data_IF_978905870214
#
_entry.id   IF_978905870214
#
_cell.length_a   1.000
_cell.length_b   1.000
_cell.length_c   1.000
_cell.angle_alpha   90.00
_cell.angle_beta   90.00
_cell.angle_gamma   90.00
#
_symmetry.space_group_name_H-M   'P 1'
#
loop_
_entity.id
_entity.type
_entity.pdbx_description
1 polymer ?
#
# COMPACT_ATOMS: atom_id res chain seq x y z
N UNK A 1 -30.25 -17.63 -25.82
CA UNK A 1 -30.35 -19.17 -26.04
C UNK A 1 -29.13 -19.77 -25.94
N UNK A 2 -27.95 -20.74 -25.10
CA UNK A 2 -26.93 -20.69 -25.30
C UNK A 2 -26.82 -22.16 -26.31
N UNK A 3 -27.57 -21.99 -26.53
CA UNK A 3 -27.77 -23.72 -28.01
C UNK A 3 -27.84 -22.59 -29.17
N UNK A 4 -28.18 -21.70 -29.40
CA UNK A 4 -28.59 -20.99 -30.58
C UNK A 4 -27.29 -20.23 -31.61
N UNK A 5 -26.16 -20.55 -31.00
CA UNK A 5 -24.94 -19.35 -31.14
C UNK A 5 -23.75 -21.21 -31.41
N UNK A 6 -23.02 -21.18 -32.51
CA UNK A 6 -22.63 -22.18 -32.58
C UNK A 6 -20.77 -21.91 -31.37
N UNK A 7 -21.07 -21.69 -30.45
CA UNK A 7 -20.00 -21.14 -29.66
C UNK A 7 -19.46 -22.26 -29.20
N UNK A 8 -18.22 -22.74 -30.09
CA UNK A 8 -16.80 -23.37 -29.09
C UNK A 8 -16.29 -21.89 -28.42
N UNK A 9 -15.72 -21.83 -27.56
CA UNK A 9 -15.27 -20.46 -26.63
C UNK A 9 -14.29 -21.57 -26.12
N UNK A 10 -12.78 -20.83 -25.92
CA UNK A 10 -11.46 -21.71 -24.98
C UNK A 10 -11.65 -19.93 -24.40
N UNK A 11 -10.93 -20.08 -23.00
CA UNK A 11 -10.53 -19.69 -22.20
C UNK A 11 -11.22 -17.77 -22.10
N UNK A 12 -12.81 -18.30 -22.30
CA UNK A 12 -13.54 -16.85 -21.85
C UNK A 12 -13.73 -16.14 -20.74
N UNK A 13 -13.41 -15.00 -20.12
CA UNK A 13 -13.34 -15.00 -19.00
C UNK A 13 -14.64 -14.22 -18.29
N UNK A 14 -15.36 -14.73 -17.75
CA UNK A 14 -16.42 -14.10 -17.02
C UNK A 14 -16.49 -13.71 -15.71
N UNK A 15 -17.32 -12.77 -15.09
CA UNK A 15 -17.49 -12.90 -13.87
C UNK A 15 -18.30 -13.52 -13.37
N UNK A 16 -18.56 -14.35 -13.04
CA UNK A 16 -19.63 -15.05 -11.86
C UNK A 16 -19.35 -14.92 -10.33
N UNK A 17 -20.87 -14.17 -10.45
CA UNK A 17 -21.20 -13.71 -8.53
C UNK A 17 -19.90 -13.12 -7.97
N UNK A 18 -19.50 -12.29 -8.71
CA UNK A 18 -17.75 -11.35 -8.16
C UNK A 18 -16.44 -12.13 -8.48
N UNK A 19 -16.79 -13.45 -9.26
CA UNK A 19 -15.54 -14.27 -8.84
C UNK A 19 -15.07 -14.03 -10.26
N UNK A 20 -14.26 -14.24 -11.11
CA UNK A 20 -13.74 -14.01 -12.38
C UNK A 20 -13.12 -15.50 -12.95
N UNK A 21 -13.88 -16.11 -13.92
CA UNK A 21 -13.62 -17.62 -13.82
C UNK A 21 -13.35 -17.60 -15.38
N UNK A 22 -12.17 -18.83 -15.53
CA UNK A 22 -12.36 -18.92 -17.04
C UNK A 22 -13.07 -19.82 -17.57
N UNK A 23 -13.85 -19.93 -18.42
CA UNK A 23 -14.91 -20.66 -19.24
C UNK A 23 -14.22 -21.41 -20.41
N UNK A 24 -14.68 -22.46 -20.25
CA UNK A 24 -14.31 -23.28 -21.86
C UNK A 24 -15.76 -24.17 -21.68
N UNK A 25 -16.34 -23.67 -23.27
CA UNK A 25 -17.58 -24.03 -23.68
C UNK A 25 -17.49 -25.05 -24.61
N UNK A 26 -17.79 -26.58 -24.58
CA UNK A 26 -17.82 -27.48 -25.55
C UNK A 26 -18.72 -28.04 -26.15
N UNK A 27 -19.40 -27.65 -27.48
CA UNK A 27 -20.68 -28.44 -27.87
C UNK A 27 -20.43 -30.25 -28.32
N UNK A 28 -21.66 -30.92 -27.54
CA UNK A 28 -21.12 -32.33 -27.70
C UNK A 28 -22.43 -32.81 -28.75
N UNK A 29 -21.86 -33.40 -30.12
CA UNK A 29 -22.96 -34.01 -30.93
C UNK A 29 -23.23 -35.15 -31.01
N UNK A 30 -24.25 -35.91 -31.24
CA UNK A 30 -24.75 -37.59 -31.61
C UNK A 30 -25.40 -37.35 -32.83
N UNK A 31 -24.91 -38.21 -33.74
CA UNK A 31 -25.43 -38.17 -35.08
C UNK A 31 -25.74 -36.98 -35.97
N UNK A 32 -24.96 -36.16 -35.64
CA UNK A 32 -24.56 -34.85 -36.36
C UNK A 32 -25.45 -33.34 -35.61
N UNK A 33 -26.13 -34.58 -35.02
CA UNK A 33 -27.51 -33.41 -33.63
C UNK A 33 -26.50 -32.99 -32.32
N UNK A 34 -26.93 -31.53 -32.24
CA UNK A 34 -26.68 -31.35 -30.83
C UNK A 34 -27.42 -31.39 -29.74
N UNK A 35 -26.51 -32.16 -29.25
CA UNK A 35 -27.19 -33.38 -28.23
C UNK A 35 -26.97 -32.52 -26.77
N UNK A 36 -25.64 -31.92 -26.67
CA UNK A 36 -25.54 -30.88 -25.26
C UNK A 36 -24.70 -30.30 -25.55
N UNK A 37 -24.02 -29.33 -24.21
CA UNK A 37 -22.38 -28.67 -23.84
C UNK A 37 -22.21 -29.25 -22.70
N UNK A 38 -20.79 -29.22 -22.55
CA UNK A 38 -19.62 -28.83 -21.36
C UNK A 38 -19.21 -27.58 -21.28
N UNK A 39 -19.66 -27.29 -20.02
CA UNK A 39 -18.77 -26.09 -19.99
C UNK A 39 -17.92 -26.01 -18.17
N UNK A 40 -17.01 -25.92 -18.64
CA UNK A 40 -15.78 -26.07 -17.99
C UNK A 40 -15.56 -24.64 -17.04
N UNK A 41 -15.53 -24.66 -15.70
CA UNK A 41 -14.96 -23.30 -14.90
C UNK A 41 -14.10 -23.48 -14.09
N UNK A 42 -12.95 -22.68 -14.54
CA UNK A 42 -12.26 -22.42 -13.88
C UNK A 42 -11.55 -21.24 -12.96
N UNK A 43 -11.31 -21.48 -11.52
CA UNK A 43 -11.46 -20.26 -10.99
C UNK A 43 -10.17 -19.30 -11.09
N UNK A 44 -10.36 -17.85 -10.88
CA UNK A 44 -8.26 -18.16 -11.27
C UNK A 44 -7.90 -16.92 -10.33
N UNK A 45 -8.76 -16.58 -9.10
CA UNK A 45 -8.40 -16.19 -7.86
C UNK A 45 -7.24 -16.37 -7.48
N UNK A 46 -6.61 -17.83 -7.43
CA UNK A 46 -5.73 -18.31 -6.39
C UNK A 46 -4.52 -17.93 -7.06
N UNK A 47 -4.62 -18.23 -8.75
CA UNK A 47 -3.42 -18.12 -9.67
C UNK A 47 -3.08 -16.21 -9.65
N UNK A 48 -3.84 -15.60 -9.47
CA UNK A 48 -3.67 -14.14 -9.73
C UNK A 48 -3.00 -13.65 -8.11
N UNK A 49 -3.74 -14.01 -6.63
CA UNK A 49 -2.76 -14.26 -5.53
C UNK A 49 -1.59 -14.62 -5.79
N UNK A 50 -1.01 -15.80 -6.21
CA UNK A 50 0.36 -15.89 -6.50
C UNK A 50 0.90 -15.55 -7.41
N UNK A 51 0.36 -14.83 -8.47
CA UNK A 51 1.12 -14.12 -9.80
C UNK A 51 1.46 -12.62 -8.89
N UNK A 52 0.80 -12.28 -8.28
CA UNK A 52 0.24 -11.03 -6.77
C UNK A 52 1.82 -10.92 -5.87
N UNK A 53 1.98 -11.94 -5.31
CA UNK A 53 2.67 -12.20 -4.41
C UNK A 53 4.26 -12.21 -5.43
N UNK A 54 4.26 -12.97 -6.25
CA UNK A 54 5.45 -13.26 -7.06
C UNK A 54 6.11 -11.75 -7.37
N UNK A 55 5.06 -11.19 -7.70
CA UNK A 55 5.62 -9.78 -8.57
C UNK A 55 6.09 -8.78 -6.93
N UNK A 56 5.24 -9.01 -6.47
CA UNK A 56 5.69 -8.94 -5.09
C UNK A 56 7.04 -8.79 -4.71
N UNK A 57 7.44 -10.03 -4.70
CA UNK A 57 9.17 -10.45 -4.09
C UNK A 57 9.89 -9.69 -5.25
N UNK A 58 9.46 -9.93 -6.82
CA UNK A 58 10.50 -9.42 -7.94
C UNK A 58 10.45 -8.11 -7.28
N UNK A 59 9.16 -7.39 -7.10
CA UNK A 59 9.90 -5.74 -7.42
C UNK A 59 10.41 -5.10 -6.04
N UNK A 60 10.54 -6.22 -4.50
CA UNK A 60 11.23 -5.89 -3.80
C UNK A 60 12.65 -6.32 -4.10
N UNK A 61 13.19 -7.39 -5.12
CA UNK A 61 14.52 -8.26 -5.44
C UNK A 61 14.97 -6.38 -5.71
N UNK A 62 14.04 -6.26 -6.74
CA UNK A 62 14.49 -5.14 -7.97
C UNK A 62 14.93 -4.22 -6.72
N UNK A 63 14.22 -3.08 -6.23
CA UNK A 63 14.43 -2.38 -5.07
C UNK A 63 15.53 -2.69 -4.42
N UNK A 64 16.07 -3.76 -4.06
CA UNK A 64 17.24 -4.46 -2.91
C UNK A 64 18.27 -4.05 -3.76
N UNK A 65 18.28 -4.56 -5.26
CA UNK A 65 19.43 -4.61 -5.86
C UNK A 65 19.44 -2.58 -6.19
N UNK A 66 18.69 -2.13 -6.47
CA UNK A 66 18.70 -0.89 -6.71
C UNK A 66 19.42 0.17 -5.61
N UNK A 67 18.91 -0.38 -4.22
CA UNK A 67 19.59 0.06 -3.42
C UNK A 67 20.94 -0.03 -3.16
N UNK A 68 21.41 -1.35 -3.16
CA UNK A 68 22.60 -1.92 -3.23
C UNK A 68 23.46 -0.86 -4.69
N UNK A 69 23.15 -0.72 -5.68
CA UNK A 69 23.39 0.10 -6.84
C UNK A 69 23.81 1.13 -6.26
N UNK A 70 22.91 2.31 -5.33
CA UNK A 70 23.01 3.06 -4.96
C UNK A 70 24.02 3.66 -3.60
N UNK A 71 23.97 2.41 -2.96
CA UNK A 71 24.97 2.66 -1.71
C UNK A 71 26.93 2.16 -2.19
N UNK A 72 26.34 1.38 -3.56
CA UNK A 72 28.00 1.19 -4.40
C UNK A 72 28.23 2.39 -4.83
N UNK A 73 27.22 3.09 -5.58
CA UNK A 73 27.62 4.57 -5.98
C UNK A 73 28.09 5.65 -5.13
N UNK A 74 27.67 5.48 -3.81
CA UNK A 74 28.12 6.48 -2.61
C UNK A 74 29.74 5.89 -2.08
N UNK A 75 30.11 4.39 -1.94
CA UNK A 75 31.21 4.35 -1.64
C UNK A 75 32.24 4.87 -2.18
N UNK A 76 31.73 3.83 -4.06
CA UNK A 76 32.62 4.82 -5.07
C UNK A 76 33.11 6.21 -4.91
N UNK A 77 32.39 7.22 -4.48
CA UNK A 77 32.80 8.56 -4.37
C UNK A 77 33.25 8.64 -3.09
N UNK A 78 32.97 8.58 -2.06
CA UNK A 78 34.17 8.47 -0.73
C UNK A 78 35.13 7.51 -0.95
N UNK A 79 35.56 6.48 -1.85
CA UNK A 79 36.74 6.05 -2.44
C UNK A 79 37.42 6.65 -3.14
N UNK A 80 37.11 7.36 -3.92
CA UNK A 80 37.54 8.65 -4.81
C UNK A 80 38.48 9.71 -4.27
N UNK A 81 37.13 9.93 -3.23
CA UNK A 81 38.03 11.19 -2.27
C UNK A 81 38.97 10.83 -1.24
N UNK A 82 38.61 9.66 -0.98
CA UNK A 82 39.96 8.96 0.00
C UNK A 82 41.62 9.12 -1.07
N UNK A 83 41.53 8.31 -2.24
CA UNK A 83 42.68 8.18 -3.23
C UNK A 83 42.92 9.58 -3.71
N UNK A 84 42.27 10.48 -3.53
CA UNK A 84 42.46 11.94 -3.95
C UNK A 84 43.07 12.85 -2.71
N UNK A 85 42.94 11.95 -1.38
CA UNK A 85 43.49 12.65 -0.17
C UNK A 85 42.87 14.17 0.22
N UNK A 86 41.70 14.23 -0.54
CA UNK A 86 40.85 14.87 0.25
C UNK A 86 39.75 14.76 0.99
N UNK A 87 40.64 15.01 2.50
CA UNK A 87 39.60 14.71 3.33
C UNK A 87 38.46 14.97 4.23
N UNK A 88 39.00 17.26 3.62
CA UNK A 88 37.82 18.04 4.08
C UNK A 88 36.80 17.67 3.21
N UNK A 89 36.40 16.90 2.28
CA UNK A 89 35.58 16.46 1.34
C UNK A 89 34.96 15.36 1.69
N UNK A 90 35.70 15.00 2.07
CA UNK A 90 34.96 13.16 2.78
C UNK A 90 34.43 13.63 3.86
N UNK A 91 34.68 14.47 4.65
CA UNK A 91 34.03 14.58 6.10
C UNK A 91 32.57 15.25 5.45
N UNK A 92 32.16 16.33 4.66
CA UNK A 92 31.31 16.95 4.29
C UNK A 92 30.64 15.91 3.04
N UNK A 93 31.06 15.03 2.89
CA UNK A 93 29.85 14.14 2.18
C UNK A 93 29.91 13.15 3.06
N UNK A 94 30.47 12.62 4.03
CA UNK A 94 29.65 11.76 5.33
C UNK A 94 29.18 12.63 5.59
N UNK A 95 29.02 14.01 6.21
CA UNK A 95 27.96 14.54 7.36
C UNK A 95 26.87 14.33 5.84
N UNK A 96 26.68 15.08 4.98
CA UNK A 96 26.06 15.19 3.67
C UNK A 96 25.26 13.77 3.76
N UNK A 97 25.59 12.67 3.88
CA UNK A 97 25.08 11.44 4.27
C UNK A 97 24.82 10.88 5.00
N UNK A 98 25.02 11.50 6.16
CA UNK A 98 24.41 11.55 7.34
C UNK A 98 23.42 12.29 7.78
N UNK A 99 23.09 13.62 7.28
CA UNK A 99 21.87 14.40 7.40
C UNK A 99 20.72 13.81 6.33
N UNK A 100 21.38 13.90 4.94
CA UNK A 100 20.21 12.71 4.16
C UNK A 100 19.74 11.92 5.03
N UNK A 101 20.25 10.70 5.30
CA UNK A 101 19.92 9.74 6.47
C UNK A 101 18.93 10.23 7.34
N UNK A 102 19.25 10.97 8.55
CA UNK A 102 18.90 11.59 9.49
C UNK A 102 17.64 12.36 9.26
N UNK A 103 17.36 12.91 8.32
CA UNK A 103 16.49 14.16 7.83
C UNK A 103 15.16 12.64 7.27
N UNK A 104 15.52 11.81 6.80
CA UNK A 104 14.03 11.27 5.83
C UNK A 104 14.32 10.09 6.52
N UNK A 105 15.43 9.30 7.06
CA UNK A 105 15.19 8.36 7.87
C UNK A 105 15.61 7.64 9.30
N UNK A 106 16.50 8.72 10.09
CA UNK A 106 16.53 8.75 11.06
C UNK A 106 15.81 8.12 11.83
N UNK A 107 14.21 8.56 12.09
CA UNK A 107 13.16 8.54 12.96
C UNK A 107 12.92 7.50 12.47
N UNK A 108 12.29 6.83 11.42
CA UNK A 108 11.87 5.69 11.00
C UNK A 108 12.22 4.46 11.67
N UNK A 109 13.81 3.92 11.89
CA UNK A 109 14.50 3.03 11.63
C UNK A 109 14.75 3.13 13.77
N UNK A 110 14.75 4.16 13.93
CA UNK A 110 14.96 4.55 15.51
C UNK A 110 13.67 4.31 16.53
N UNK A 111 12.79 4.71 15.81
CA UNK A 111 11.49 4.44 16.39
C UNK A 111 10.41 3.65 16.10
N UNK A 112 10.62 3.18 14.90
CA UNK A 112 9.52 1.90 14.96
C UNK A 112 9.90 0.88 14.21
N UNK A 113 10.38 -0.19 14.93
CA UNK A 113 11.27 -1.19 15.31
C UNK A 113 10.73 -2.06 14.97
N UNK A 114 9.46 -2.15 14.37
CA UNK A 114 8.95 -3.56 13.11
C UNK A 114 9.47 -3.51 11.88
N UNK A 115 10.61 -4.14 11.25
CA UNK A 115 11.27 -4.08 10.21
C UNK A 115 10.11 -3.92 9.07
N UNK A 116 8.90 -4.73 8.73
CA UNK A 116 8.11 -4.50 7.78
C UNK A 116 7.73 -3.23 7.87
N UNK A 117 7.34 -2.64 8.75
CA UNK A 117 6.43 -1.42 8.36
C UNK A 117 7.35 -0.25 8.18
N UNK A 118 8.79 -0.45 9.36
CA UNK A 118 10.03 0.85 8.85
C UNK A 118 10.27 0.22 7.33
N UNK A 119 10.14 -0.69 6.53
CA UNK A 119 10.74 -1.00 5.17
C UNK A 119 9.72 -0.26 4.27
N UNK A 120 8.25 -0.96 4.62
CA UNK A 120 7.03 -0.03 3.51
C UNK A 120 7.04 1.17 4.10
N UNK A 121 7.14 2.13 5.32
CA UNK A 121 7.32 3.28 5.24
C UNK A 121 8.21 4.38 4.34
N UNK A 122 9.68 3.63 4.34
CA UNK A 122 11.03 4.13 3.07
C UNK A 122 10.33 4.03 1.99
N UNK A 123 9.61 2.81 1.62
CA UNK A 123 9.29 2.78 -0.09
C UNK A 123 8.15 3.86 -0.17
N UNK A 124 7.09 3.84 0.91
CA UNK A 124 6.09 4.96 0.25
C UNK A 124 7.19 6.58 0.16
N UNK A 125 7.95 6.99 1.33
CA UNK A 125 8.71 7.88 1.03
C UNK A 125 9.37 8.00 -0.21
N UNK A 126 9.63 7.06 -0.93
CA UNK A 126 10.22 7.57 -1.98
C UNK A 126 9.25 7.49 -2.95
N UNK A 127 8.37 7.01 -3.26
CA UNK A 127 7.57 6.57 -4.29
C UNK A 127 6.64 8.20 -4.35
N UNK A 128 6.42 8.72 -3.12
CA UNK A 128 5.91 10.25 -2.94
C UNK A 128 6.94 10.95 -3.72
N UNK A 129 8.06 10.75 -2.83
CA UNK A 129 9.42 12.11 -3.66
C UNK A 129 9.13 11.78 -5.29
N UNK A 130 8.94 10.61 -5.77
CA UNK A 130 8.58 10.60 -7.41
C UNK A 130 7.57 11.39 -8.04
N UNK A 131 6.68 11.36 -7.06
CA UNK A 131 5.48 12.21 -7.63
C UNK A 131 5.52 13.84 -7.19
N UNK A 132 6.49 14.11 -6.64
CA UNK A 132 7.24 15.72 -5.92
C UNK A 132 6.30 15.79 -4.90
N UNK A 133 5.97 14.92 -3.97
CA UNK A 133 5.05 15.08 -2.87
C UNK A 133 6.28 14.88 -1.81
N UNK A 134 6.29 15.51 -0.75
CA UNK A 134 6.48 15.65 0.82
C UNK A 134 5.77 14.21 1.53
N UNK A 135 6.61 13.14 1.70
CA UNK A 135 5.97 12.46 2.48
C UNK A 135 6.95 12.24 4.06
N UNK A 136 6.31 12.77 5.29
CA UNK A 136 7.15 13.07 6.46
C UNK A 136 6.38 11.85 7.53
N UNK A 137 7.07 11.03 8.32
CA UNK A 137 6.93 10.08 9.36
C UNK A 137 6.85 11.48 10.42
N UNK A 138 6.22 11.56 11.47
CA UNK A 138 6.16 12.27 12.50
C UNK A 138 6.78 11.57 13.93
N UNK A 139 8.08 12.56 13.80
CA UNK A 139 9.06 13.13 14.67
C UNK A 139 8.58 11.66 16.07
N UNK A 140 7.62 12.13 16.96
CA UNK A 140 6.68 11.20 18.29
C UNK A 140 6.02 9.97 17.52
N UNK A 141 6.22 9.42 16.27
CA UNK A 141 5.89 8.06 15.98
C UNK A 141 7.01 6.84 16.97
N UNK A 142 6.20 5.90 16.83
CA UNK A 142 6.89 4.89 18.13
C UNK A 142 6.03 3.46 17.91
N UNK A 143 6.57 2.77 17.49
CA UNK A 143 6.17 1.51 17.23
C UNK A 143 7.29 0.21 17.58
N UNK A 144 6.94 -0.06 18.85
CA UNK A 144 7.67 -1.57 19.36
C UNK A 144 7.65 -2.79 18.94
N UNK A 145 8.38 -3.80 18.70
CA UNK A 145 8.18 -4.89 18.41
C UNK A 145 7.31 -5.97 19.45
N UNK A 146 6.17 -5.73 19.89
CA UNK A 146 5.42 -7.20 20.35
C UNK A 146 5.06 -8.23 19.95
N UNK A 147 5.37 -9.40 20.85
CA UNK A 147 4.75 -10.56 20.00
C UNK A 147 3.60 -10.45 20.18
N UNK A 148 2.52 -11.22 19.24
CA UNK A 148 1.69 -11.51 19.08
C UNK A 148 0.78 -10.64 18.12
N UNK A 149 1.48 -9.69 17.69
CA UNK A 149 1.11 -8.77 17.06
C UNK A 149 1.46 -8.59 16.23
N UNK A 150 2.13 -9.82 15.27
CA UNK A 150 2.17 -10.08 13.71
C UNK A 150 1.00 -9.85 12.66
N UNK A 151 -0.06 -10.20 13.32
CA UNK A 151 -1.40 -10.43 11.99
C UNK A 151 -1.73 -8.62 11.81
N UNK A 152 -1.77 -7.71 13.42
CA UNK A 152 -2.26 -6.65 13.13
C UNK A 152 -1.07 -5.75 12.34
N UNK A 153 0.05 -5.64 12.85
CA UNK A 153 1.15 -5.21 11.69
C UNK A 153 0.71 -5.42 10.71
N UNK A 154 0.63 -7.01 9.66
CA UNK A 154 0.35 -6.91 8.70
C UNK A 154 -1.01 -6.39 8.27
N UNK A 155 -1.68 -6.52 8.61
CA UNK A 155 -3.26 -5.43 8.20
C UNK A 155 -2.57 -4.30 8.54
N UNK A 156 -1.89 -3.24 9.51
CA UNK A 156 -1.17 -2.31 9.41
C UNK A 156 -0.60 -1.50 8.16
N UNK A 157 -0.17 -2.26 7.76
CA UNK A 157 0.82 -1.88 6.19
C UNK A 157 -0.28 -1.98 5.04
N UNK A 158 -1.55 -2.61 5.22
CA UNK A 158 -2.80 -2.58 4.11
C UNK A 158 -3.25 -1.12 4.39
N UNK A 159 -3.90 -0.97 5.60
CA UNK A 159 -4.30 0.50 5.99
C UNK A 159 -3.63 1.31 5.86
N UNK A 160 -1.81 1.49 6.09
CA UNK A 160 -1.37 2.48 5.53
C UNK A 160 -0.92 2.88 3.92
N UNK A 161 -1.06 1.97 3.27
CA UNK A 161 -0.95 1.81 1.97
C UNK A 161 -2.29 2.14 0.92
N UNK A 162 -3.19 2.00 1.88
CA UNK A 162 -4.69 2.49 0.83
C UNK A 162 -4.73 4.27 1.51
N UNK A 163 -4.40 4.47 2.76
CA UNK A 163 -4.47 5.93 2.89
C UNK A 163 -3.23 6.72 2.44
N UNK A 164 -2.55 6.46 2.37
CA UNK A 164 -1.20 6.84 1.67
C UNK A 164 -1.56 7.16 0.25
N UNK A 165 -1.64 6.15 -0.57
CA UNK A 165 -2.09 6.07 -1.97
C UNK A 165 -3.27 7.33 -2.27
N UNK A 166 -4.08 6.99 -1.11
CA UNK A 166 -5.63 7.95 -1.61
C UNK A 166 -5.27 9.82 -1.23
N UNK A 167 -3.83 9.97 -0.27
CA UNK A 167 -3.49 11.32 0.04
C UNK A 167 -2.58 11.23 -0.89
N UNK A 168 -1.71 10.47 -1.88
CA UNK A 168 -0.91 10.95 -3.06
C UNK A 168 -1.79 11.47 -4.32
N UNK A 169 -3.06 10.27 -4.40
CA UNK A 169 -4.03 10.94 -5.66
C UNK A 169 -4.91 12.22 -5.36
N UNK A 170 -5.21 12.57 -4.29
CA UNK A 170 -5.49 13.72 -3.39
C UNK A 170 -4.68 14.92 -3.64
N UNK A 171 -3.68 14.64 -3.43
CA UNK A 171 -2.92 16.24 -3.72
C UNK A 171 -2.00 16.16 -5.30
N UNK A 172 -2.30 15.25 -6.26
CA UNK A 172 -2.35 14.86 -7.67
C UNK A 172 -0.69 15.91 -8.37
N UNK A 173 -0.51 16.35 -8.76
CA UNK A 173 0.28 17.29 -8.96
C UNK A 173 0.40 18.54 -9.04
N UNK A 174 -0.41 18.70 -7.16
CA UNK A 174 0.06 20.19 -6.43
C UNK A 174 1.19 20.66 -6.03
N UNK A 175 1.92 21.73 -6.28
CA UNK A 175 3.06 22.05 -6.38
C UNK A 175 2.72 21.88 -4.66
N UNK A 176 4.05 21.42 -3.13
CA UNK A 176 3.78 21.92 -2.06
C UNK A 176 3.49 20.40 -1.46
N UNK A 177 2.88 19.60 -2.12
CA UNK A 177 2.00 18.29 -1.52
C UNK A 177 2.71 17.66 -0.45
N UNK A 178 1.85 17.84 0.65
CA UNK A 178 2.54 17.45 1.87
C UNK A 178 1.54 16.14 2.71
N UNK A 179 2.16 14.62 2.83
CA UNK A 179 1.60 13.72 3.67
C UNK A 179 2.29 13.83 4.78
N UNK A 180 1.64 13.36 5.97
CA UNK A 180 2.41 13.57 7.44
C UNK A 180 1.45 12.26 7.90
N UNK A 181 2.20 11.07 8.22
CA UNK A 181 2.13 9.45 8.85
C UNK A 181 2.77 9.19 10.34
N UNK A 182 1.14 9.69 11.36
CA UNK A 182 1.77 9.23 12.78
C UNK A 182 1.41 8.28 13.12
N UNK A 183 2.52 6.92 13.93
CA UNK A 183 2.06 5.94 14.68
C UNK A 183 2.68 5.56 15.87
N UNK A 184 2.10 5.34 16.85
CA UNK A 184 1.66 5.34 17.78
C UNK A 184 1.29 4.03 18.76
N UNK A 185 2.39 2.71 18.75
CA UNK A 185 1.85 1.89 19.94
C UNK A 185 1.64 2.33 21.87
N UNK A 186 0.63 2.71 22.15
CA UNK A 186 0.74 3.04 23.79
C UNK A 186 0.18 1.40 23.89
N UNK A 187 1.42 1.32 25.08
CA UNK A 187 1.64 0.06 25.72
C UNK A 187 0.87 0.09 26.99
N UNK A 188 0.56 0.99 27.42
CA UNK A 188 0.06 1.06 28.87
C UNK A 188 -1.72 1.43 28.72
N UNK A 189 -1.94 1.55 27.50
CA UNK A 189 -3.36 1.86 27.53
C UNK A 189 -3.45 0.47 26.44
N UNK A 190 -2.91 -0.51 25.92
CA UNK A 190 -3.26 -0.89 24.93
C UNK A 190 -3.82 -1.08 23.70
N UNK A 191 -3.85 0.57 22.85
CA UNK A 191 -3.89 1.09 21.88
C UNK A 191 -2.92 1.40 20.71
N UNK A 192 -3.38 1.00 19.18
CA UNK A 192 -2.23 1.28 18.63
C UNK A 192 -3.05 2.51 17.84
N UNK A 193 -2.18 3.58 17.63
CA UNK A 193 -2.83 4.90 17.06
C UNK A 193 -2.47 5.31 15.58
N UNK A 194 -3.26 5.68 14.79
CA UNK A 194 -2.67 5.71 13.67
C UNK A 194 -3.37 6.84 12.94
N UNK A 195 -2.59 7.88 12.05
CA UNK A 195 -2.89 8.77 11.90
C UNK A 195 -2.32 9.14 10.46
N UNK A 196 -2.98 9.48 9.40
CA UNK A 196 -2.31 10.13 8.14
C UNK A 196 -3.27 11.48 7.53
N UNK A 197 -1.98 12.45 7.38
CA UNK A 197 -2.38 13.81 7.44
C UNK A 197 -1.85 13.83 5.92
N UNK A 198 -2.95 14.60 4.67
CA UNK A 198 -2.80 15.51 3.88
C UNK A 198 -3.02 16.84 3.28
N UNK A 199 -2.56 17.54 3.11
CA UNK A 199 -3.06 18.52 2.02
C UNK A 199 -3.56 18.69 0.57
N UNK A 200 -4.29 17.40 0.15
CA UNK A 200 -4.78 17.38 -0.95
C UNK A 200 -6.03 18.40 -1.35
N UNK A 201 -7.03 17.67 -1.49
CA UNK A 201 -8.04 18.53 -2.52
C UNK A 201 -8.74 18.64 -1.05
N UNK A 202 -8.86 17.76 -0.22
CA UNK A 202 -9.79 17.43 0.67
C UNK A 202 -11.75 16.49 0.04
N UNK A 203 -12.71 16.56 1.41
CA UNK A 203 -13.29 15.56 0.42
C UNK A 203 -14.51 16.05 0.91
N UNK A 204 -15.66 16.39 0.58
CA UNK A 204 -16.46 17.08 0.49
C UNK A 204 -17.59 16.67 1.82
N UNK A 205 -18.20 17.48 2.32
CA UNK A 205 -19.21 16.78 3.33
C UNK A 205 -20.49 15.94 2.81
N UNK A 206 -20.72 15.85 1.74
CA UNK A 206 -21.34 14.82 0.96
C UNK A 206 -20.93 13.71 0.47
N UNK A 207 -19.56 13.81 0.62
CA UNK A 207 -18.76 12.14 0.41
C UNK A 207 -18.68 11.41 1.57
N UNK A 208 -18.05 12.61 2.55
CA UNK A 208 -17.77 12.02 3.99
C UNK A 208 -18.90 10.80 4.45
N UNK A 209 -19.72 11.38 4.33
CA UNK A 209 -20.92 10.36 4.86
C UNK A 209 -20.87 9.00 4.05
N UNK A 210 -20.57 8.67 2.95
CA UNK A 210 -20.36 7.40 2.24
C UNK A 210 -19.00 6.87 2.00
N UNK A 211 -18.14 7.63 2.44
CA UNK A 211 -16.61 7.37 2.13
C UNK A 211 -15.57 5.54 1.95
N UNK A 212 -16.76 5.50 3.45
CA UNK A 212 -16.40 3.70 3.71
C UNK A 212 -17.13 2.99 3.37
N UNK A 213 -18.23 3.05 2.95
CA UNK A 213 -19.10 2.40 1.69
C UNK A 213 -18.58 1.54 0.37
N UNK A 214 -18.66 0.34 0.27
CA UNK A 214 -18.37 -0.64 -0.64
C UNK A 214 -18.46 -0.21 -1.77
N UNK A 215 -17.56 -0.18 -3.08
CA UNK A 215 -18.23 0.66 -4.39
C UNK A 215 -17.91 2.10 -4.69
N UNK A 216 -17.91 2.56 -3.30
CA UNK A 216 -18.17 4.27 -3.47
C UNK A 216 -16.83 4.67 -3.92
N UNK A 217 -16.66 5.50 -4.86
CA UNK A 217 -15.72 6.03 -5.20
C UNK A 217 -16.23 7.56 -6.09
N UNK A 218 -15.55 8.50 -5.80
CA UNK A 218 -15.62 9.75 -7.09
C UNK A 218 -15.19 9.65 -8.80
N UNK A 219 -14.10 8.58 -8.75
CA UNK A 219 -13.04 8.41 -9.01
C UNK A 219 -13.61 7.47 -10.29
N UNK A 220 -14.34 7.29 -10.51
CA UNK A 220 -14.88 5.79 -11.62
C UNK A 220 -15.40 4.59 -11.20
N UNK A 221 -15.60 4.03 -12.18
CA UNK A 221 -16.35 2.34 -12.09
C UNK A 221 -15.11 1.15 -11.68
N UNK A 222 -15.65 0.58 -11.03
CA UNK A 222 -14.39 -0.86 -10.33
C UNK A 222 -13.22 -0.03 -9.37
N UNK A 223 -13.57 1.35 -8.37
CA UNK A 223 -12.88 1.58 -7.36
C UNK A 223 -13.86 1.88 -6.37
N UNK A 224 -13.23 2.31 -5.13
CA UNK A 224 -14.03 2.20 -4.02
C UNK A 224 -13.80 1.09 -2.90
N UNK A 225 -13.08 -0.02 -2.78
CA UNK A 225 -12.73 -0.91 -1.98
C UNK A 225 -11.48 -0.60 -1.39
N UNK A 226 -11.00 0.22 -1.15
CA UNK A 226 -9.48 0.49 -0.31
C UNK A 226 -9.97 1.11 0.90
N UNK A 227 -10.75 2.19 1.45
CA UNK A 227 -11.39 2.57 2.93
C UNK A 227 -12.38 1.38 3.18
N UNK A 228 -13.21 1.03 2.32
CA UNK A 228 -14.24 -0.27 2.92
C UNK A 228 -13.02 -1.19 3.34
N UNK A 229 -12.22 -1.63 2.90
CA UNK A 229 -11.33 -2.33 3.39
C UNK A 229 -10.59 -2.31 4.36
N UNK A 230 -10.07 -0.60 4.82
CA UNK A 230 -9.50 -0.03 5.73
C UNK A 230 -10.88 -0.51 6.98
N UNK A 231 -11.85 -0.03 6.76
CA UNK A 231 -12.12 0.21 7.96
C UNK A 231 -13.34 -1.28 8.56
N UNK A 232 -13.20 -2.47 7.51
CA UNK A 232 -13.20 -3.74 7.53
C UNK A 232 -12.78 -4.55 8.55
N UNK A 233 -10.89 -3.88 8.10
CA UNK A 233 -9.77 -4.68 9.27
C UNK A 233 -10.07 -3.36 10.62
N UNK A 234 -10.54 -2.28 10.69
CA UNK A 234 -10.35 -1.52 11.96
C UNK A 234 -11.70 -2.11 13.03
N UNK A 235 -12.77 -2.89 12.19
CA UNK A 235 -13.70 -3.61 12.87
C UNK A 235 -13.33 -4.31 13.25
N UNK A 236 -12.62 -5.10 12.72
CA UNK A 236 -12.18 -6.77 13.23
C UNK A 236 -11.50 -6.51 14.50
N UNK A 237 -10.80 -5.50 14.72
CA UNK A 237 -9.89 -5.48 16.05
C UNK A 237 -11.26 -4.50 17.12
N UNK A 238 -12.33 -4.52 17.10
CA UNK A 238 -13.02 -3.94 17.71
C UNK A 238 -12.82 -2.12 17.65
N UNK A 239 -11.71 -1.53 16.61
CA UNK A 239 -11.22 -0.18 16.78
C UNK A 239 -12.24 0.74 15.91
N UNK A 240 -11.80 1.93 15.80
CA UNK A 240 -12.68 3.05 15.29
C UNK A 240 -12.06 3.84 14.31
N UNK A 241 -12.35 3.93 13.45
CA UNK A 241 -11.97 4.79 11.97
C UNK A 241 -12.47 6.23 12.14
N UNK A 242 -11.88 7.43 11.72
CA UNK A 242 -12.54 9.04 11.94
C UNK A 242 -12.09 9.66 11.44
N UNK A 243 -12.38 10.96 9.83
CA UNK A 243 -12.27 11.54 9.22
C UNK A 243 -12.63 12.69 9.14
N UNK A 244 -11.70 13.84 9.34
CA UNK A 244 -11.44 15.12 9.25
C UNK A 244 -11.39 15.74 7.82
N UNK A 245 -11.81 16.13 6.67
CA UNK A 245 -11.62 17.17 6.26
C UNK A 245 -11.88 17.88 5.33
N UNK A 246 -11.24 19.29 4.68
CA UNK A 246 -11.31 20.39 4.55
C UNK A 246 -11.16 20.99 3.32
N UNK A 247 -11.30 21.67 2.60
CA UNK A 247 -10.79 21.78 1.40
C UNK A 247 -9.22 22.32 1.94
N UNK A 248 -7.91 21.68 1.21
CA UNK A 248 -6.67 21.75 1.30
C UNK A 248 -6.44 20.63 2.43
N UNK A 249 -7.23 20.02 3.00
CA UNK A 249 -6.77 19.14 4.33
C UNK A 249 -7.49 17.87 4.77
N UNK A 250 -6.99 16.73 4.97
CA UNK A 250 -7.75 15.85 5.18
C UNK A 250 -6.76 14.71 6.24
N UNK A 251 -7.35 14.27 7.15
CA UNK A 251 -6.89 13.70 7.99
C UNK A 251 -7.78 12.38 8.63
N UNK A 252 -7.26 11.23 8.53
CA UNK A 252 -7.78 9.80 9.30
C UNK A 252 -7.26 9.62 10.13
N UNK A 253 -7.72 9.35 11.30
CA UNK A 253 -7.29 8.98 12.40
C UNK A 253 -7.95 6.99 12.71
N UNK A 254 -7.47 6.38 13.13
CA UNK A 254 -7.83 4.96 13.29
C UNK A 254 -6.90 4.61 15.11
N UNK A 255 -7.52 4.02 15.86
CA UNK A 255 -7.58 3.77 16.89
C UNK A 255 -7.39 2.34 17.01
N UNK A 256 -6.61 1.02 17.32
CA UNK A 256 -6.86 -0.12 17.32
C UNK A 256 -6.87 -0.91 18.53
N UNK A 257 -7.37 -1.08 20.04
CA UNK A 257 -7.08 -1.70 20.86
C UNK A 257 -6.75 -3.06 20.99
N UNK A 258 -5.47 -3.13 21.74
CA UNK A 258 -4.89 -4.60 21.71
C UNK A 258 -5.09 -5.08 22.73
N UNK A 259 -5.80 -6.35 22.32
CA UNK A 259 -5.96 -7.65 23.51
C UNK A 259 -4.58 -8.06 24.13
N UNK A 260 -4.72 -8.31 25.63
CA UNK A 260 -3.26 -8.72 26.24
C UNK A 260 -3.72 -10.35 26.33
N UNK A 261 -3.04 -11.20 25.55
CA UNK A 261 -3.21 -12.80 25.96
C UNK A 261 -2.72 -13.11 27.34
#
# INVERSE_FOLDING_TARGET
>A
SIIEENIISRDELVLLNHIEVLVNRNAIYQNDKLYGAVVTLRDQSEMKKLITELSGTEKYNDSLREQSHHFMNKLHVLHGLIEMKSYDEVEKFITYLKDDYHEKIGHISENIKVPAIAGFLLAKVREAKQKNISLLIDPDSMILNKKGLDELFNELLIILGVLIDNSMESIGNKEGGKIVVYLYLNTEENILLCKVYDNGSGISKDILENVFERGYSTKGENRGYGLNAVETIVKKYNGLIDVESEVGKTTFTIEIPIEEE
#
